data_IF_755448268357
#
_entry.id   IF_755448268357
#
_cell.length_a   1.000
_cell.length_b   1.000
_cell.length_c   1.000
_cell.angle_alpha   90.00
_cell.angle_beta   90.00
_cell.angle_gamma   90.00
#
_symmetry.space_group_name_H-M   'P 1'
#
loop_
_entity.id
_entity.type
_entity.pdbx_description
1 polymer ?
#
# COMPACT_ATOMS: atom_id res chain seq x y z
N UNK A 1 19.47 -29.91 40.90
CA UNK A 1 18.33 -29.87 39.96
C UNK A 1 19.16 -30.91 38.91
N UNK A 2 18.02 -31.74 38.47
CA UNK A 2 17.96 -32.83 37.44
C UNK A 2 17.65 -32.11 36.26
N UNK A 3 19.05 -32.44 34.94
CA UNK A 3 18.92 -31.31 33.45
C UNK A 3 18.58 -32.48 33.05
N UNK A 4 17.22 -33.13 32.13
CA UNK A 4 17.13 -33.88 31.45
C UNK A 4 17.46 -33.48 29.81
N UNK A 5 18.51 -34.78 29.11
CA UNK A 5 18.98 -34.16 27.99
C UNK A 5 18.36 -35.27 26.80
N UNK A 6 18.02 -34.20 26.25
CA UNK A 6 17.33 -35.36 24.91
C UNK A 6 18.14 -35.17 23.71
N UNK A 7 18.17 -36.60 22.88
CA UNK A 7 19.56 -36.79 21.32
C UNK A 7 18.50 -36.48 20.71
N UNK A 8 19.30 -35.66 19.21
CA UNK A 8 19.04 -36.13 17.87
C UNK A 8 18.90 -37.32 17.39
N UNK A 9 17.93 -37.19 16.13
CA UNK A 9 17.72 -39.03 15.07
C UNK A 9 16.73 -38.27 14.49
N UNK A 10 16.94 -38.79 12.98
CA UNK A 10 15.92 -38.16 12.43
C UNK A 10 15.84 -39.31 11.05
N UNK A 11 14.96 -39.48 10.04
CA UNK A 11 14.26 -40.04 8.96
C UNK A 11 13.22 -40.60 8.97
N UNK A 12 12.48 -40.97 7.57
CA UNK A 12 11.50 -40.26 6.40
C UNK A 12 10.38 -41.34 5.63
N UNK A 13 9.69 -40.45 5.13
CA UNK A 13 9.21 -41.24 3.69
C UNK A 13 7.36 -41.81 3.68
N UNK A 14 7.10 -41.51 2.85
CA UNK A 14 5.69 -42.05 1.91
C UNK A 14 4.47 -42.99 2.82
N UNK A 15 3.21 -42.81 2.57
CA UNK A 15 1.99 -43.48 1.88
C UNK A 15 0.90 -42.65 0.58
N UNK A 16 0.43 -43.72 -0.28
CA UNK A 16 -0.26 -43.30 -1.28
C UNK A 16 -1.12 -44.46 -2.12
N UNK A 17 -2.63 -43.15 -1.73
CA UNK A 17 -4.21 -43.73 -2.21
C UNK A 17 -4.66 -45.23 -2.07
N UNK A 18 -5.67 -45.60 -2.52
CA UNK A 18 -7.20 -45.10 -3.03
C UNK A 18 -8.26 -45.49 -2.96
N UNK A 19 -9.42 -45.09 -3.26
CA UNK A 19 -10.48 -45.39 -3.38
C UNK A 19 -11.46 -45.01 -3.87
N UNK A 20 -12.65 -45.28 -4.91
CA UNK A 20 -13.54 -44.23 -5.72
C UNK A 20 -14.86 -44.80 -5.61
N UNK A 21 -16.18 -43.60 -5.88
CA UNK A 21 -17.44 -43.80 -6.19
C UNK A 21 -17.65 -42.55 -8.02
N UNK A 22 -18.71 -42.64 -8.23
CA UNK A 22 -19.48 -43.17 -9.16
C UNK A 22 -19.91 -42.64 -10.72
N UNK A 23 -20.12 -42.78 -12.01
CA UNK A 23 -20.86 -42.10 -13.33
C UNK A 23 -22.22 -42.08 -13.16
N UNK A 24 -22.92 -41.21 -13.90
CA UNK A 24 -23.23 -42.10 -15.49
C UNK A 24 -22.68 -41.59 -16.53
N UNK A 25 -22.95 -42.51 -17.73
CA UNK A 25 -22.19 -42.21 -19.06
C UNK A 25 -23.06 -42.18 -20.18
N UNK A 26 -22.14 -42.42 -21.63
CA UNK A 26 -23.31 -41.99 -22.66
C UNK A 26 -22.86 -40.93 -23.65
N UNK A 27 -22.62 -40.30 -24.86
CA UNK A 27 -21.96 -40.98 -25.80
C UNK A 27 -21.00 -39.88 -26.37
N UNK A 28 -20.26 -40.84 -26.89
CA UNK A 28 -19.48 -40.02 -28.12
C UNK A 28 -20.05 -40.27 -29.90
N UNK A 29 -19.47 -39.73 -30.70
CA UNK A 29 -18.20 -39.41 -31.35
C UNK A 29 -17.84 -38.39 -32.19
N UNK A 30 -16.55 -38.41 -32.70
CA UNK A 30 -15.97 -37.83 -34.08
C UNK A 30 -14.53 -36.79 -33.78
N UNK A 31 -13.93 -37.01 -34.55
CA UNK A 31 -12.62 -36.61 -34.54
C UNK A 31 -12.47 -35.04 -34.91
N UNK A 32 -11.44 -34.51 -34.61
CA UNK A 32 -11.29 -33.02 -35.04
C UNK A 32 -9.98 -32.60 -34.10
N UNK A 33 -8.45 -32.46 -34.79
CA UNK A 33 -7.71 -32.11 -34.31
C UNK A 33 -7.53 -30.60 -33.93
N UNK A 34 -7.19 -29.87 -33.32
CA UNK A 34 -6.71 -28.37 -33.15
C UNK A 34 -6.49 -27.92 -31.31
N UNK A 35 -5.32 -27.99 -31.42
CA UNK A 35 -4.45 -27.28 -29.58
C UNK A 35 -4.64 -26.17 -29.95
N UNK A 36 -6.40 -25.36 -29.42
CA UNK A 36 -5.86 -23.94 -29.20
C UNK A 36 -5.36 -23.78 -27.89
N UNK A 37 -4.50 -23.08 -27.82
CA UNK A 37 -4.09 -22.35 -26.39
C UNK A 37 -5.05 -21.80 -25.87
N UNK A 38 -5.98 -22.01 -24.73
CA UNK A 38 -6.59 -21.48 -24.46
C UNK A 38 -6.06 -20.39 -23.18
N UNK A 39 -6.08 -19.36 -23.93
CA UNK A 39 -5.23 -18.52 -23.11
C UNK A 39 -5.41 -17.72 -22.13
N UNK A 40 -5.25 -18.62 -20.43
CA UNK A 40 -5.78 -18.65 -19.53
C UNK A 40 -5.39 -17.43 -18.78
N UNK A 41 -6.10 -16.08 -18.95
CA UNK A 41 -5.77 -14.73 -18.62
C UNK A 41 -5.41 -14.84 -16.54
N UNK A 42 -4.56 -15.26 -16.46
CA UNK A 42 -4.56 -14.90 -14.76
C UNK A 42 -4.91 -13.46 -14.54
N UNK A 43 -5.97 -13.79 -13.55
CA UNK A 43 -6.48 -12.63 -13.01
C UNK A 43 -5.58 -11.96 -11.58
N UNK A 44 -5.27 -10.73 -12.08
CA UNK A 44 -3.95 -10.62 -10.59
C UNK A 44 -4.86 -11.19 -9.05
N UNK A 45 -4.29 -11.75 -8.64
CA UNK A 45 -4.37 -12.36 -7.49
C UNK A 45 -4.59 -11.80 -6.42
N UNK A 46 -5.86 -11.53 -5.96
CA UNK A 46 -6.35 -11.01 -4.29
C UNK A 46 -5.87 -9.79 -3.93
N UNK A 47 -5.50 -8.88 -4.43
CA UNK A 47 -5.60 -7.71 -4.34
C UNK A 47 -5.99 -6.63 -3.49
N UNK A 48 -7.14 -7.22 -2.81
CA UNK A 48 -8.21 -6.86 -2.32
C UNK A 48 -8.13 -5.86 -1.00
N UNK A 49 -7.19 -7.19 0.14
CA UNK A 49 -7.02 -6.11 1.19
C UNK A 49 -6.14 -5.25 1.10
N UNK A 50 -4.58 -4.78 0.20
CA UNK A 50 -4.10 -3.81 0.40
C UNK A 50 -4.57 -2.29 -0.33
N UNK A 51 -5.80 -2.84 -1.02
CA UNK A 51 -6.54 -1.67 -2.05
C UNK A 51 -7.43 -1.10 -0.90
N UNK A 52 -8.43 -2.25 -0.18
CA UNK A 52 -9.02 -1.69 0.93
C UNK A 52 -7.99 -0.76 2.11
N UNK A 53 -7.01 -1.42 2.26
CA UNK A 53 -5.93 -0.73 3.29
C UNK A 53 -5.60 0.81 2.81
N UNK A 54 -4.77 1.05 1.91
CA UNK A 54 -4.85 2.29 1.26
C UNK A 54 -6.24 3.20 1.18
N UNK A 55 -7.29 2.78 1.08
CA UNK A 55 -8.42 3.79 1.05
C UNK A 55 -8.84 4.00 2.18
N UNK A 56 -8.73 3.25 3.26
CA UNK A 56 -8.53 3.46 4.54
C UNK A 56 -7.59 4.35 5.40
N UNK A 57 -6.35 4.50 4.78
CA UNK A 57 -5.26 5.05 5.20
C UNK A 57 -5.44 6.63 4.60
N UNK A 58 -5.77 6.36 3.57
CA UNK A 58 -6.15 7.96 2.51
C UNK A 58 -7.38 8.66 2.74
N UNK A 59 -7.88 8.10 3.51
CA UNK A 59 -9.31 8.83 4.07
C UNK A 59 -8.78 9.44 5.29
N UNK A 60 -8.37 8.46 6.67
CA UNK A 60 -7.85 8.77 7.86
C UNK A 60 -6.87 10.05 7.61
N UNK A 61 -5.89 9.98 7.03
CA UNK A 61 -5.05 10.90 6.57
C UNK A 61 -5.09 12.49 6.10
N UNK A 62 -6.42 12.15 5.13
CA UNK A 62 -6.85 13.17 4.49
C UNK A 62 -7.41 14.46 5.26
N UNK A 63 -8.30 13.78 6.62
CA UNK A 63 -9.58 14.29 7.03
C UNK A 63 -8.35 14.77 8.81
N UNK A 64 -7.19 13.89 9.15
CA UNK A 64 -6.42 14.77 9.74
C UNK A 64 -5.47 15.65 9.10
N UNK A 65 -5.26 15.62 7.84
CA UNK A 65 -4.31 16.36 7.40
C UNK A 65 -5.30 18.04 7.04
N UNK A 66 -6.55 17.61 7.15
CA UNK A 66 -7.65 19.03 6.62
C UNK A 66 -7.36 19.61 8.06
N UNK A 67 -8.04 19.02 9.24
CA UNK A 67 -8.19 19.01 10.78
C UNK A 67 -7.05 19.89 11.35
N UNK A 68 -5.84 19.29 11.02
CA UNK A 68 -4.67 20.09 11.45
C UNK A 68 -4.52 21.76 10.69
N UNK A 69 -4.61 21.46 9.25
CA UNK A 69 -4.16 23.02 8.61
C UNK A 69 -5.37 23.87 8.56
N UNK A 70 -6.39 23.32 9.28
CA UNK A 70 -7.37 24.32 9.38
C UNK A 70 -7.68 25.17 11.40
N UNK A 71 -6.81 24.34 11.74
CA UNK A 71 -6.60 24.41 13.25
C UNK A 71 -5.39 25.47 13.18
N UNK A 72 -4.54 25.29 12.04
CA UNK A 72 -3.29 25.97 11.55
C UNK A 72 -3.65 27.32 10.82
N UNK A 73 -4.82 27.23 10.70
CA UNK A 73 -5.26 28.30 9.46
C UNK A 73 -4.50 28.55 8.51
N UNK A 74 -4.56 27.37 7.91
CA UNK A 74 -3.72 27.70 6.14
C UNK A 74 -4.88 27.56 5.36
N UNK A 75 -4.38 28.05 4.01
CA UNK A 75 -5.44 28.11 2.84
C UNK A 75 -5.64 26.76 2.37
N UNK A 76 -6.73 26.75 1.58
CA UNK A 76 -6.91 25.22 1.02
C UNK A 76 -5.82 24.90 -0.10
N UNK A 77 -5.39 25.70 -0.65
CA UNK A 77 -4.48 25.70 -1.76
C UNK A 77 -3.09 25.01 -0.89
N UNK A 78 -3.10 25.61 0.19
CA UNK A 78 -1.83 24.72 0.97
C UNK A 78 -2.03 23.23 1.54
N UNK A 79 -3.48 23.40 1.84
CA UNK A 79 -3.88 21.96 2.50
C UNK A 79 -3.71 20.60 0.88
N UNK A 80 -3.97 21.13 -0.29
CA UNK A 80 -3.98 20.81 -1.68
C UNK A 80 -2.42 20.20 -1.85
N UNK A 81 -1.51 21.05 -1.22
CA UNK A 81 0.10 20.85 -1.80
C UNK A 81 0.43 19.69 -0.51
N UNK A 82 0.12 19.81 0.69
CA UNK A 82 0.28 18.91 1.65
C UNK A 82 -0.48 17.98 1.39
N UNK A 83 -1.51 17.79 0.94
CA UNK A 83 -1.81 16.31 0.65
C UNK A 83 -1.24 15.86 -0.61
N UNK A 84 -1.04 16.58 -1.89
CA UNK A 84 0.27 15.88 -2.46
C UNK A 84 1.46 14.97 -2.43
N UNK A 85 1.64 16.08 -1.51
CA UNK A 85 3.10 15.57 -0.96
C UNK A 85 2.93 14.37 -0.19
N UNK A 86 2.74 14.51 0.79
CA UNK A 86 1.93 13.21 1.52
C UNK A 86 1.96 12.41 0.98
N UNK A 87 0.68 12.38 -0.15
CA UNK A 87 0.19 10.95 -1.16
C UNK A 87 1.66 10.53 -1.54
N UNK A 88 2.32 11.35 -2.16
CA UNK A 88 3.70 11.05 -3.17
C UNK A 88 4.54 9.86 -2.22
N UNK A 89 4.67 10.99 -0.91
CA UNK A 89 5.63 10.14 0.25
C UNK A 89 4.88 8.54 0.50
N UNK A 90 3.63 9.06 0.51
CA UNK A 90 3.20 7.15 1.03
C UNK A 90 3.26 6.23 -0.45
N UNK A 91 3.53 6.81 -1.44
CA UNK A 91 3.29 5.85 -2.97
C UNK A 91 4.58 4.99 -3.26
N UNK A 92 5.29 6.32 -3.13
CA UNK A 92 6.91 6.28 -3.82
C UNK A 92 7.69 5.56 -3.00
N UNK A 93 7.53 5.54 -1.42
CA UNK A 93 8.73 5.59 -0.60
C UNK A 93 7.69 4.94 0.55
N UNK A 94 7.48 3.96 0.48
CA UNK A 94 6.67 2.89 1.36
C UNK A 94 7.07 3.01 2.57
N UNK A 95 8.79 2.54 2.33
CA UNK A 95 9.82 2.41 3.52
C UNK A 95 9.64 3.41 4.28
N UNK A 96 9.32 4.67 4.29
CA UNK A 96 9.02 5.59 4.88
C UNK A 96 8.05 5.32 6.34
N UNK A 97 6.78 4.53 5.65
CA UNK A 97 5.90 4.63 6.82
C UNK A 97 6.51 2.86 7.89
N UNK A 98 7.47 2.23 7.62
CA UNK A 98 8.02 1.02 8.41
C UNK A 98 8.62 1.53 9.62
N UNK A 99 7.52 1.10 10.51
CA UNK A 99 8.31 0.93 12.40
C UNK A 99 7.73 2.31 12.44
N UNK A 100 6.99 3.42 11.51
CA UNK A 100 6.64 4.74 12.35
C UNK A 100 5.36 5.23 12.10
N UNK A 101 4.58 5.61 13.01
CA UNK A 101 3.40 6.36 12.96
C UNK A 101 2.79 7.12 11.65
N UNK A 102 1.85 6.68 10.96
CA UNK A 102 1.56 7.90 10.12
C UNK A 102 1.46 9.43 10.26
N UNK A 103 0.89 9.56 11.54
CA UNK A 103 0.88 11.14 11.66
C UNK A 103 1.89 11.58 11.68
N UNK A 104 3.34 10.58 11.94
CA UNK A 104 4.87 11.61 11.68
C UNK A 104 5.39 11.65 10.50
N UNK A 105 4.64 11.29 9.14
CA UNK A 105 4.88 11.71 8.03
C UNK A 105 3.57 12.67 7.60
N UNK A 106 2.42 12.42 8.42
CA UNK A 106 1.41 13.72 8.10
C UNK A 106 1.97 15.23 8.64
N UNK A 107 2.55 15.41 10.00
CA UNK A 107 3.56 16.27 10.77
C UNK A 107 4.84 16.24 9.72
N UNK A 108 5.30 16.21 8.74
CA UNK A 108 6.45 16.48 8.36
C UNK A 108 6.09 16.52 7.20
N UNK A 109 5.10 16.55 6.02
CA UNK A 109 4.66 17.18 5.40
C UNK A 109 3.64 18.74 5.21
N UNK A 110 3.05 18.33 6.39
CA UNK A 110 2.76 19.74 6.84
C UNK A 110 3.93 20.60 7.21
N UNK A 111 4.67 20.51 7.69
CA UNK A 111 5.78 21.47 8.18
C UNK A 111 6.68 21.99 7.25
N UNK A 112 6.90 20.73 5.92
CA UNK A 112 7.81 21.05 4.62
C UNK A 112 6.74 22.06 3.65
N UNK A 113 5.90 21.94 3.71
CA UNK A 113 5.27 22.88 2.96
C UNK A 113 4.94 23.64 3.09
N UNK A 114 4.44 24.18 4.37
CA UNK A 114 4.38 25.31 5.64
C UNK A 114 5.28 26.16 5.49
N UNK A 115 6.71 25.65 5.29
CA UNK A 115 7.70 26.23 5.77
C UNK A 115 8.67 26.95 4.50
N UNK A 116 8.11 26.23 2.81
CA UNK A 116 8.53 26.49 1.69
C UNK A 116 7.74 27.73 0.88
N UNK A 117 6.20 27.78 1.81
CA UNK A 117 5.17 28.92 1.09
C UNK A 117 5.58 29.99 2.32
N UNK A 118 5.95 30.01 3.55
CA UNK A 118 6.42 31.12 4.37
C UNK A 118 7.72 31.67 3.45
N UNK A 119 8.68 30.19 3.32
CA UNK A 119 10.07 31.01 2.51
C UNK A 119 9.69 32.08 1.54
N UNK A 120 8.77 31.65 0.44
CA UNK A 120 8.33 32.29 -1.05
C UNK A 120 7.62 33.44 -0.54
N UNK A 121 6.69 33.62 0.64
CA UNK A 121 6.26 35.20 0.84
C UNK A 121 7.02 35.72 1.23
N UNK A 122 8.08 35.52 2.41
CA UNK A 122 9.36 36.45 2.41
C UNK A 122 10.36 36.61 1.47
N UNK A 123 10.39 36.29 0.19
CA UNK A 123 11.35 36.39 -0.45
C UNK A 123 10.21 37.41 -1.86
N UNK A 124 9.46 37.05 -1.55
CA UNK A 124 8.68 38.24 -2.55
C UNK A 124 8.34 39.51 -1.99
N UNK A 125 8.37 39.84 -0.26
CA UNK A 125 8.12 40.52 0.08
C UNK A 125 9.72 41.37 0.27
N UNK A 126 10.59 40.43 -0.24
CA UNK A 126 11.71 41.44 -0.54
C UNK A 126 12.21 42.01 -1.47
N UNK A 127 11.70 41.52 -2.90
CA UNK A 127 11.90 41.95 -3.75
C UNK A 127 11.05 42.99 -3.99
N UNK A 128 10.36 43.72 -3.47
CA UNK A 128 8.91 44.66 -3.67
C UNK A 128 9.61 45.79 -2.42
N UNK A 129 10.78 45.46 -2.33
CA UNK A 129 11.46 46.80 -1.44
C UNK A 129 12.54 47.14 -1.68
N UNK A 130 13.06 46.91 -3.03
CA UNK A 130 14.18 47.07 -3.35
C UNK A 130 13.72 48.14 -4.79
N UNK A 131 12.82 48.66 -5.13
CA UNK A 131 12.49 49.59 -6.12
C UNK A 131 12.19 50.88 -5.80
N UNK A 132 13.05 51.50 -4.95
CA UNK A 132 12.46 53.18 -4.35
C UNK A 132 14.24 53.36 -4.74
#
# INVERSE_FOLDING_TARGET
MANMRSPLGPSPDKAKTPTSVTTPILTTPTSGDTPTPVMQRSSPKKTGSLSLFYRKVYQMSYLRIKDLCERLRLEHDTIQKVWTCFEHCLVCFPDMMKDRNIDQLIMCSIYIVAKVINNNNNNNNNNNNISL
#
